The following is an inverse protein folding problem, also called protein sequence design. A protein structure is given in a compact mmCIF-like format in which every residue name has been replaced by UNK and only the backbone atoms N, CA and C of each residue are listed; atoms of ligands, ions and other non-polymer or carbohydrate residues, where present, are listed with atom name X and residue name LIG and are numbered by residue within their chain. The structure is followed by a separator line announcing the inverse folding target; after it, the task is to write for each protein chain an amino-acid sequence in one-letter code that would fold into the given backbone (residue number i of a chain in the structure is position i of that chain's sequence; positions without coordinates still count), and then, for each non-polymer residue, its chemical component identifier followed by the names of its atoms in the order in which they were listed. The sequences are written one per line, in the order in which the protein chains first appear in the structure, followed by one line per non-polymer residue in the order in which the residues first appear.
data_IF_009322723694
#
_entry.id   IF_009322723694
#
_cell.length_a   1.000
_cell.length_b   1.000
_cell.length_c   1.000
_cell.angle_alpha   90.00
_cell.angle_beta   90.00
_cell.angle_gamma   90.00
#
_symmetry.space_group_name_H-M   'P 1'
#
loop_
_entity.id
_entity.type
_entity.pdbx_description
1 polymer ?
#
# COMPACT_ATOMS: atom_id res chain seq x y z
N UNK A 1 -18.78 -11.51 -0.58
CA UNK A 1 -18.10 -10.51 -1.02
C UNK A 1 -16.96 -10.19 0.58
N UNK A 2 -16.36 -9.33 -0.36
CA UNK A 2 -15.45 -8.66 0.84
C UNK A 2 -15.85 -7.69 0.65
N UNK A 3 -15.93 -6.76 2.25
CA UNK A 3 -16.49 -5.29 2.22
C UNK A 3 -14.91 -4.71 2.18
N UNK A 4 -15.14 -3.69 1.89
CA UNK A 4 -14.15 -2.24 1.82
C UNK A 4 -13.16 -2.34 2.94
N UNK A 5 -13.54 -2.95 4.36
CA UNK A 5 -13.06 -2.87 5.64
C UNK A 5 -12.33 -4.08 5.54
N UNK A 6 -12.97 -5.47 4.87
CA UNK A 6 -11.71 -6.52 4.71
C UNK A 6 -10.80 -6.30 3.69
N UNK A 7 -11.09 -5.90 2.24
CA UNK A 7 -9.77 -5.74 1.81
C UNK A 7 -8.64 -4.56 1.89
N UNK A 8 -9.04 -3.36 3.06
CA UNK A 8 -8.11 -3.09 3.81
C UNK A 8 -7.17 -4.04 4.56
N UNK A 9 -8.06 -4.57 5.28
CA UNK A 9 -7.05 -5.84 6.65
C UNK A 9 -6.75 -6.32 5.79
N UNK A 10 -6.61 -7.14 4.82
CA UNK A 10 -5.65 -7.81 3.70
C UNK A 10 -4.59 -6.68 3.01
N UNK A 11 -4.90 -5.74 2.23
CA UNK A 11 -3.93 -4.75 1.89
C UNK A 11 -2.68 -4.51 3.07
N UNK A 12 -3.43 -4.58 4.25
CA UNK A 12 -2.50 -3.86 5.27
C UNK A 12 -1.44 -5.27 5.54
N UNK A 13 -2.43 -6.25 5.55
CA UNK A 13 -1.18 -7.69 5.70
C UNK A 13 -0.15 -8.00 4.82
N UNK A 14 -0.80 -7.82 3.54
CA UNK A 14 0.36 -8.25 2.17
C UNK A 14 1.46 -7.36 2.40
N UNK A 15 1.03 -5.88 2.63
CA UNK A 15 2.35 -4.89 2.63
C UNK A 15 3.13 -4.90 3.79
N UNK A 16 2.79 -5.39 5.02
CA UNK A 16 3.84 -5.50 6.15
C UNK A 16 4.27 -7.21 5.71
N UNK A 17 3.56 -7.90 5.14
CA UNK A 17 4.69 -9.37 5.28
C UNK A 17 5.64 -8.92 3.54
N UNK A 18 5.07 -8.35 2.63
CA UNK A 18 5.96 -8.35 1.32
C UNK A 18 7.56 -6.93 2.14
N UNK A 19 7.40 -6.01 2.97
CA UNK A 19 8.38 -5.39 3.23
C UNK A 19 9.39 -6.18 4.18
N UNK A 20 8.79 -6.91 5.32
CA UNK A 20 9.14 -7.79 6.12
C UNK A 20 9.96 -8.87 5.30
N UNK A 21 9.65 -9.51 3.96
CA UNK A 21 10.04 -10.19 3.28
C UNK A 21 11.68 -9.51 2.01
N UNK A 22 11.41 -8.50 1.61
CA UNK A 22 11.82 -7.88 0.67
C UNK A 22 12.40 -6.49 0.61
N UNK A 23 12.73 -5.71 2.15
CA UNK A 23 12.95 -4.86 2.82
C UNK A 23 11.46 -3.70 2.18
N UNK A 24 12.38 -3.13 2.89
CA UNK A 24 11.28 -1.57 2.12
C UNK A 24 11.52 -1.06 1.01
N UNK A 25 10.87 -1.11 -0.41
CA UNK A 25 10.85 -0.38 -1.60
C UNK A 25 10.83 0.85 -1.72
N UNK A 26 11.70 1.44 -2.80
CA UNK A 26 11.61 2.82 -2.62
C UNK A 26 10.13 3.37 -3.65
N UNK A 27 9.30 2.72 -4.56
CA UNK A 27 8.34 2.64 -5.23
C UNK A 27 7.29 1.66 -5.69
N UNK A 28 6.09 1.77 -5.34
CA UNK A 28 5.10 0.56 -5.52
C UNK A 28 4.27 1.20 -6.39
N UNK A 29 3.61 -0.03 -7.24
CA UNK A 29 2.65 0.55 -8.22
C UNK A 29 0.91 -0.40 -7.40
N UNK A 30 0.21 0.33 -7.13
CA UNK A 30 -0.91 0.29 -6.73
C UNK A 30 -2.21 0.14 -8.12
N UNK A 31 -2.73 -1.00 -7.88
CA UNK A 31 -4.22 0.04 -8.48
C UNK A 31 -5.36 0.36 -7.72
N UNK A 32 -6.54 1.12 -8.49
CA UNK A 32 -6.44 2.30 -7.74
C UNK A 32 -7.76 1.67 -6.64
N UNK A 33 -7.95 1.05 -6.27
CA UNK A 33 -8.53 0.63 -5.31
C UNK A 33 -8.52 1.18 -4.03
N UNK A 34 -9.13 1.37 -2.84
CA UNK A 34 -8.84 2.18 -1.79
C UNK A 34 -8.54 1.62 -0.65
N UNK A 35 -8.32 0.28 -0.91
CA UNK A 35 -8.23 -0.61 0.37
C UNK A 35 -6.45 -0.61 0.19
N UNK A 36 -5.85 -0.46 -0.67
CA UNK A 36 -4.64 -0.63 -1.22
C UNK A 36 -3.99 0.83 -0.64
N UNK A 37 -4.31 1.63 -1.36
CA UNK A 37 -3.81 3.23 -0.82
C UNK A 37 -3.80 3.19 0.36
N UNK A 38 -4.76 2.83 1.55
CA UNK A 38 -5.00 2.64 2.73
C UNK A 38 -4.00 1.93 3.20
N UNK A 39 -3.78 0.85 2.92
CA UNK A 39 -2.96 -0.11 3.52
C UNK A 39 -1.47 0.45 3.26
N UNK A 40 -0.94 0.74 1.73
CA UNK A 40 0.54 1.55 2.06
C UNK A 40 1.02 2.57 2.97
N UNK A 41 -0.35 3.78 2.97
CA UNK A 41 -0.39 4.77 3.94
C UNK A 41 -0.07 4.18 5.17
N UNK A 42 -0.87 3.37 5.88
CA UNK A 42 -0.71 2.52 6.92
C UNK A 42 0.87 2.55 7.21
N UNK A 43 1.66 1.75 6.33
CA UNK A 43 2.64 1.32 6.07
C UNK A 43 3.83 2.65 6.39
N UNK A 44 3.86 3.85 5.45
CA UNK A 44 4.41 5.04 5.34
C UNK A 44 4.08 5.78 7.05
N UNK A 45 3.39 5.60 7.40
CA UNK A 45 3.24 6.12 8.75
C UNK A 45 4.10 4.74 9.97
N UNK A 46 4.20 3.91 9.63
CA UNK A 46 5.12 3.46 10.53
C UNK A 46 6.47 3.17 10.66
N UNK A 47 6.75 3.90 9.10
CA UNK A 47 8.13 4.24 8.25
C UNK A 47 8.95 5.32 8.87
N UNK A 48 7.69 6.34 8.88
CA UNK A 48 7.99 7.11 9.92
C UNK A 48 8.66 7.72 11.23
N UNK A 49 6.98 6.78 11.90
CA UNK A 49 7.54 6.63 13.43
C UNK A 49 8.91 5.85 13.69
N UNK A 50 9.15 4.99 13.02
CA UNK A 50 10.53 4.12 13.15
C UNK A 50 11.88 5.07 12.43
N UNK A 51 11.50 5.94 12.08
CA UNK A 51 12.75 6.97 11.71
C UNK A 51 13.22 6.90 10.39
N UNK A 52 12.94 6.11 9.86
CA UNK A 52 12.89 5.48 7.92
C UNK A 52 12.92 7.29 7.94
N UNK A 53 14.42 7.14 6.83
CA UNK A 53 14.91 8.75 6.27
C UNK A 53 13.40 8.32 4.78
N UNK A 54 13.19 7.62 4.63
CA UNK A 54 12.34 7.38 3.22
C UNK A 54 10.91 6.95 3.43
N UNK A 55 9.98 7.24 2.63
CA UNK A 55 8.54 7.08 2.70
C UNK A 55 8.71 5.94 1.31
N UNK A 56 7.65 5.19 1.41
CA UNK A 56 7.36 4.68 -0.05
C UNK A 56 6.99 5.41 -1.11
N UNK A 57 7.01 5.89 -2.24
CA UNK A 57 6.51 6.32 -3.08
C UNK A 57 5.18 5.70 -4.09
N UNK A 58 4.15 6.27 -3.80
CA UNK A 58 2.62 5.24 -4.42
C UNK A 58 2.49 5.55 -5.84
N UNK A 59 2.09 4.98 -7.04
CA UNK A 59 2.11 5.04 -7.88
C UNK A 59 0.55 4.44 -8.02
N UNK A 60 -0.20 5.13 -8.68
CA UNK A 60 -1.42 4.68 -8.81
C UNK A 60 -2.22 4.46 -10.23
N UNK A 61 -2.09 3.26 -10.72
CA UNK A 61 -2.64 2.53 -12.08
C UNK A 61 -3.31 3.82 -12.78
N UNK A 62 -3.48 4.11 -13.80
CA UNK A 62 -4.30 5.04 -14.04
C UNK A 62 -5.78 4.11 -14.69
N UNK A 63 -7.10 4.06 -14.97
CA UNK A 63 -8.52 3.55 -15.49
C UNK A 63 -8.31 4.45 -16.72
N UNK A 64 -7.65 3.20 -17.71
CA UNK A 64 -8.46 3.31 -19.09
C UNK A 64 -9.44 3.16 -19.05
N UNK A 65 -10.47 4.30 -19.13
CA UNK A 65 -11.81 4.41 -19.50
C UNK A 65 -12.11 4.39 -21.11
N UNK A 66 -12.51 2.57 -21.38
CA UNK A 66 -12.81 2.24 -22.39
C UNK A 66 -14.69 2.19 -21.97
N UNK A 67 -15.22 2.94 -22.10
CA UNK A 67 -17.46 3.04 -22.34
C UNK A 67 -17.33 3.63 -23.23
#
# INVERSE_FOLDING_TARGET
MLSERGNLGAARRFFKKAIASNGVPREIVIDKSGANLAGVQIVNNILKITGHSKMIEILQVKSEQHS
#
